data_IF_718374485540
#
_entry.id   IF_718374485540
#
_cell.length_a   1.000
_cell.length_b   1.000
_cell.length_c   1.000
_cell.angle_alpha   90.00
_cell.angle_beta   90.00
_cell.angle_gamma   90.00
#
_symmetry.space_group_name_H-M   'P 1'
#
loop_
_entity.id
_entity.type
_entity.pdbx_description
1 polymer ?
#
# COMPACT_ATOMS: atom_id res chain seq x y z
N UNK A 1 20.40 15.22 -6.63
CA UNK A 1 19.50 14.83 -6.17
C UNK A 1 19.34 13.16 -7.15
N UNK A 2 18.98 12.09 -6.13
CA UNK A 2 18.80 11.60 -7.18
C UNK A 2 18.02 11.20 -8.32
N UNK A 3 18.02 10.90 -9.48
CA UNK A 3 17.41 10.68 -10.92
C UNK A 3 15.37 10.38 -10.64
N UNK A 4 15.88 9.55 -9.60
CA UNK A 4 14.53 8.32 -9.21
C UNK A 4 13.18 9.17 -8.11
N UNK A 5 14.09 10.38 -7.64
CA UNK A 5 13.22 10.63 -7.02
C UNK A 5 12.27 12.41 -7.44
N UNK A 6 12.29 12.02 -8.60
CA UNK A 6 11.25 13.00 -9.32
C UNK A 6 9.95 12.56 -8.69
N UNK A 7 8.53 13.70 -8.89
CA UNK A 7 6.95 13.31 -8.37
C UNK A 7 6.87 12.23 -10.13
N UNK A 8 6.00 11.61 -9.42
CA UNK A 8 5.13 11.01 -10.18
C UNK A 8 4.58 11.35 -11.50
N UNK A 9 4.01 12.63 -11.53
CA UNK A 9 3.34 13.43 -12.64
C UNK A 9 4.79 13.66 -13.89
N UNK A 10 6.03 14.26 -12.87
CA UNK A 10 6.75 15.19 -13.70
C UNK A 10 7.40 13.69 -15.18
N UNK A 11 7.52 12.52 -14.46
CA UNK A 11 8.09 11.72 -15.02
C UNK A 11 7.45 10.90 -15.85
N UNK A 12 6.01 11.18 -15.72
CA UNK A 12 4.79 10.83 -16.49
C UNK A 12 5.30 12.20 -17.93
N UNK A 13 4.79 12.71 -17.44
CA UNK A 13 4.64 14.05 -18.31
C UNK A 13 5.99 14.29 -19.42
N UNK A 14 7.28 13.90 -18.76
CA UNK A 14 8.71 13.63 -19.50
C UNK A 14 8.63 12.77 -20.62
N UNK A 15 7.85 11.35 -20.13
CA UNK A 15 7.47 10.36 -21.17
C UNK A 15 6.69 10.43 -22.30
N UNK A 16 5.72 11.41 -21.75
CA UNK A 16 4.62 11.90 -23.11
C UNK A 16 5.06 13.01 -24.19
N UNK A 17 6.03 13.40 -23.58
CA UNK A 17 6.95 15.16 -24.42
C UNK A 17 8.01 14.03 -24.97
N UNK A 18 8.43 13.26 -24.73
CA UNK A 18 9.30 12.40 -25.30
C UNK A 18 8.91 11.11 -26.54
N UNK A 19 7.40 11.16 -26.55
CA UNK A 19 6.37 10.29 -27.04
C UNK A 19 6.59 8.75 -26.61
N UNK A 20 7.61 8.59 -25.40
CA UNK A 20 7.23 6.99 -25.28
C UNK A 20 6.19 6.38 -24.63
N UNK A 21 5.11 7.16 -24.41
CA UNK A 21 3.75 6.86 -23.32
C UNK A 21 2.99 7.85 -24.36
N UNK A 22 1.38 7.57 -24.94
CA UNK A 22 0.56 8.12 -24.77
C UNK A 22 -0.05 8.81 -23.75
N UNK A 23 -1.00 10.09 -24.23
CA UNK A 23 -0.98 11.02 -23.15
C UNK A 23 -3.01 10.65 -22.54
N UNK A 24 -2.70 10.03 -21.19
CA UNK A 24 -3.62 9.72 -20.59
C UNK A 24 -4.18 10.82 -19.24
N UNK A 25 -5.65 11.49 -19.53
CA UNK A 25 -5.53 11.89 -18.37
C UNK A 25 -6.55 11.14 -17.02
N UNK A 26 -6.43 9.46 -17.19
CA UNK A 26 -6.49 9.04 -15.92
C UNK A 26 -5.46 9.03 -15.55
N UNK A 27 -4.28 8.52 -15.98
CA UNK A 27 -2.90 8.41 -15.68
C UNK A 27 -2.28 9.63 -15.09
N UNK A 28 -2.66 10.35 -15.69
CA UNK A 28 -2.11 11.99 -14.37
C UNK A 28 -2.89 12.64 -13.73
N UNK A 29 -4.26 12.06 -13.67
CA UNK A 29 -5.12 12.34 -12.18
C UNK A 29 -4.54 11.27 -11.26
N UNK A 30 -4.40 10.29 -11.38
CA UNK A 30 -3.73 9.16 -10.74
C UNK A 30 -2.26 9.30 -10.19
N UNK A 31 -1.58 9.72 -10.98
CA UNK A 31 0.25 10.55 -10.52
C UNK A 31 -0.37 11.11 -9.69
N UNK A 32 -0.80 12.55 -9.50
CA UNK A 32 -1.26 13.85 -8.72
C UNK A 32 -1.40 13.26 -7.27
N UNK A 33 -1.90 12.17 -7.32
CA UNK A 33 -2.57 11.72 -6.12
C UNK A 33 -1.52 10.68 -5.57
N UNK A 34 -0.92 10.32 -6.16
CA UNK A 34 0.39 9.37 -6.23
C UNK A 34 1.23 10.19 -5.64
N UNK A 35 1.77 11.57 -5.73
CA UNK A 35 2.86 12.42 -5.65
C UNK A 35 2.15 13.03 -4.29
N UNK A 36 0.83 13.28 -4.25
CA UNK A 36 0.55 14.00 -2.61
C UNK A 36 0.74 12.96 -1.47
N UNK A 37 0.05 11.50 -1.63
CA UNK A 37 0.58 10.28 -0.77
C UNK A 37 2.41 10.26 -0.77
N UNK A 38 3.58 10.37 -1.75
CA UNK A 38 4.60 10.53 -1.54
C UNK A 38 5.21 11.57 -1.01
N UNK A 39 4.32 12.68 -0.74
CA UNK A 39 4.64 14.05 0.09
C UNK A 39 4.64 13.82 1.33
N UNK A 40 3.59 13.15 1.81
CA UNK A 40 3.12 13.09 3.04
C UNK A 40 3.63 11.43 3.63
N UNK A 41 3.85 10.40 3.14
CA UNK A 41 4.87 9.13 3.36
C UNK A 41 6.55 10.18 3.94
N UNK A 42 6.91 10.60 2.65
CA UNK A 42 8.22 11.10 3.26
C UNK A 42 8.24 12.87 4.22
N UNK A 43 7.10 13.53 4.52
CA UNK A 43 7.01 14.64 5.51
C UNK A 43 7.06 13.76 6.37
N UNK A 44 6.13 12.74 7.11
CA UNK A 44 6.39 11.61 8.13
C UNK A 44 7.37 10.95 8.35
N UNK A 45 8.61 11.13 7.62
CA UNK A 45 10.08 10.47 7.87
C UNK A 45 9.84 11.29 9.55
N UNK A 46 9.63 12.10 10.42
CA UNK A 46 10.03 13.01 11.54
C UNK A 46 9.44 11.95 12.40
N UNK A 47 9.94 10.54 12.55
CA UNK A 47 9.90 10.02 13.54
C UNK A 47 11.23 10.24 14.77
N UNK A 48 11.71 11.17 15.22
CA UNK A 48 12.39 11.58 15.36
C UNK A 48 12.82 11.61 16.60
N UNK A 49 13.77 12.18 18.11
CA UNK A 49 13.79 12.77 19.05
C UNK A 49 13.51 14.27 19.48
N UNK A 50 12.49 14.24 20.16
CA UNK A 50 12.28 15.40 20.71
C UNK A 50 13.37 15.93 22.03
N UNK A 51 14.36 16.71 21.74
CA UNK A 51 15.24 17.09 23.03
C UNK A 51 13.94 18.33 23.95
N UNK A 52 13.42 17.49 24.99
CA UNK A 52 12.85 18.17 25.88
C UNK A 52 14.11 18.66 27.06
N UNK A 53 14.35 19.73 27.59
CA UNK A 53 14.96 19.61 28.97
C UNK A 53 16.48 18.57 29.09
N UNK A 54 17.04 18.46 28.37
CA UNK A 54 18.32 17.15 28.39
C UNK A 54 17.93 15.96 27.68
N UNK A 55 16.32 15.89 28.33
CA UNK A 55 16.16 14.31 27.72
C UNK A 55 15.66 13.82 26.24
N UNK A 56 16.41 12.74 25.39
CA UNK A 56 15.41 12.78 24.06
C UNK A 56 14.56 11.58 24.44
N UNK A 57 12.99 12.08 23.84
CA UNK A 57 11.94 11.86 23.92
C UNK A 57 11.60 11.50 22.62
N UNK A 58 11.20 10.15 22.26
CA UNK A 58 10.18 9.91 20.91
C UNK A 58 9.27 10.76 21.02
N UNK A 59 9.05 11.37 19.67
CA UNK A 59 8.52 12.51 19.01
C UNK A 59 6.90 11.31 18.89
N UNK A 60 6.09 11.53 19.81
CA UNK A 60 4.64 11.33 20.03
C UNK A 60 3.96 11.43 18.33
N UNK A 61 3.60 10.35 17.25
CA UNK A 61 3.23 10.98 16.42
C UNK A 61 2.02 11.47 16.15
N UNK A 62 1.74 12.45 16.21
CA UNK A 62 0.59 13.61 16.17
C UNK A 62 -0.51 13.08 15.13
N UNK A 63 -0.14 12.83 14.17
CA UNK A 63 0.02 13.17 12.87
C UNK A 63 -0.89 11.26 12.19
N UNK A 64 -2.13 11.19 12.14
CA UNK A 64 -3.49 10.10 12.05
C UNK A 64 -1.95 9.61 9.82
N UNK A 65 -2.09 8.30 9.77
CA UNK A 65 -1.39 7.78 9.22
C UNK A 65 -2.05 8.56 7.58
N UNK A 66 -1.27 8.60 6.26
CA UNK A 66 -2.06 8.96 5.28
C UNK A 66 -2.95 7.87 4.83
N UNK A 67 -3.90 8.03 4.14
CA UNK A 67 -4.86 7.06 3.34
C UNK A 67 -4.04 6.45 2.44
N UNK A 68 -4.43 5.10 2.21
CA UNK A 68 -3.59 4.48 1.27
C UNK A 68 -4.64 5.01 -0.26
N UNK A 69 -4.20 4.04 -1.39
CA UNK A 69 -4.64 4.29 -2.77
C UNK A 69 -4.94 2.85 -3.45
N UNK A 70 -5.79 3.14 -3.93
CA UNK A 70 -6.55 1.71 -4.85
C UNK A 70 -6.62 1.83 -6.72
N UNK A 71 -5.15 2.05 -7.23
CA UNK A 71 -5.83 1.78 -8.26
C UNK A 71 -6.18 0.70 -9.24
N UNK A 72 -6.87 1.18 -10.41
CA UNK A 72 -7.85 0.45 -10.86
C UNK A 72 -8.21 0.85 -12.38
N UNK A 73 -8.49 -0.15 -13.01
CA UNK A 73 -8.54 -0.12 -14.89
C UNK A 73 -8.10 -1.62 -15.77
N UNK A 74 -8.81 -1.52 -16.44
CA UNK A 74 -8.19 -2.28 -17.48
C UNK A 74 -6.88 -3.02 -17.55
N UNK A 75 -6.70 -4.02 -18.70
CA UNK A 75 -5.36 -4.48 -18.78
C UNK A 75 -4.24 -3.06 -19.85
N UNK A 76 -3.10 -3.23 -19.71
CA UNK A 76 -2.49 -2.21 -20.13
C UNK A 76 -2.79 -0.50 -20.28
N UNK A 77 -3.31 -0.75 -19.08
CA UNK A 77 -3.40 0.75 -18.37
C UNK A 77 -2.34 1.47 -17.90
N UNK A 78 -1.07 0.81 -17.79
CA UNK A 78 -0.04 1.39 -17.04
C UNK A 78 -0.52 1.37 -15.77
N UNK A 79 -0.55 0.58 -14.91
CA UNK A 79 -1.17 0.73 -13.28
C UNK A 79 0.02 0.12 -13.15
N UNK A 80 1.30 -0.74 -13.06
CA UNK A 80 2.40 -1.54 -12.85
C UNK A 80 3.48 0.22 -12.85
N UNK A 81 3.28 0.10 -14.03
CA UNK A 81 4.08 1.44 -14.30
C UNK A 81 3.73 3.02 -13.39
N UNK A 82 2.79 2.94 -13.04
CA UNK A 82 2.59 4.49 -12.20
C UNK A 82 2.75 3.57 -10.67
N UNK A 83 2.71 2.34 -10.51
CA UNK A 83 3.30 1.62 -8.88
C UNK A 83 5.20 1.94 -8.94
N UNK A 84 5.42 1.81 -9.95
CA UNK A 84 7.05 1.73 -10.27
C UNK A 84 7.50 3.25 -9.95
N UNK A 85 6.75 4.20 -10.51
CA UNK A 85 7.02 5.43 -10.47
C UNK A 85 6.70 6.07 -9.33
N UNK A 86 6.10 5.55 -8.70
CA UNK A 86 5.95 5.93 -7.42
C UNK A 86 6.70 5.44 -6.40
N UNK A 87 6.91 3.78 -6.41
CA UNK A 87 7.78 3.47 -5.50
C UNK A 87 9.29 3.75 -5.40
N UNK A 88 9.59 4.40 -6.66
CA UNK A 88 10.83 4.66 -7.21
C UNK A 88 11.13 6.15 -5.96
N UNK A 89 9.58 6.98 -6.28
CA UNK A 89 9.63 7.83 -5.61
C UNK A 89 10.19 8.88 -4.24
N UNK A 90 9.92 7.15 -3.54
CA UNK A 90 9.90 7.57 -2.03
C UNK A 90 10.99 7.43 -1.50
N UNK A 91 11.37 8.70 -0.18
CA UNK A 91 12.45 8.18 0.27
C UNK A 91 12.13 7.89 1.69
N UNK A 92 11.07 6.26 1.73
CA UNK A 92 10.54 6.26 2.93
C UNK A 92 11.64 4.54 2.90
N UNK A 93 12.30 4.30 3.78
CA UNK A 93 12.90 2.93 3.56
C UNK A 93 12.36 1.47 3.97
N UNK A 94 11.34 1.72 5.45
CA UNK A 94 10.64 0.59 5.47
C UNK A 94 9.32 0.44 4.79
N UNK A 95 9.60 0.23 3.43
CA UNK A 95 8.63 -0.14 2.52
C UNK A 95 8.79 -1.01 1.61
N UNK A 96 7.16 -1.85 1.54
CA UNK A 96 7.41 -3.54 0.77
C UNK A 96 6.73 -3.52 -0.23
N UNK A 97 7.18 -4.11 -0.95
CA UNK A 97 6.70 -4.10 -2.83
C UNK A 97 6.48 -5.44 -3.52
N UNK A 98 4.95 -6.17 -3.49
CA UNK A 98 5.11 -7.90 -3.49
C UNK A 98 3.59 -7.76 -4.78
N UNK A 99 3.45 -8.84 -5.80
CA UNK A 99 2.62 -9.23 -6.29
C UNK A 99 1.50 -9.90 -5.38
N UNK A 100 0.28 -9.97 -5.81
CA UNK A 100 -0.62 -9.97 -4.09
C UNK A 100 -0.69 -11.38 -4.07
N UNK A 101 -0.16 -12.32 -5.01
CA UNK A 101 -0.22 -13.76 -4.63
C UNK A 101 0.59 -14.39 -4.02
N UNK A 102 2.00 -13.50 -3.91
CA UNK A 102 3.36 -14.18 -3.86
C UNK A 102 2.65 -13.62 -2.31
N UNK A 103 2.39 -12.19 -1.74
CA UNK A 103 2.15 -11.56 -0.73
C UNK A 103 1.20 -13.04 0.07
N UNK A 104 0.18 -13.51 -0.56
CA UNK A 104 -0.75 -14.47 0.71
C UNK A 104 -0.54 -15.38 0.80
N UNK A 105 0.55 -15.94 -0.16
CA UNK A 105 1.33 -17.44 -0.02
C UNK A 105 2.36 -16.93 1.36
N UNK A 106 3.35 -16.05 1.51
CA UNK A 106 3.81 -15.23 2.68
C UNK A 106 3.57 -15.48 4.12
N UNK A 107 1.83 -14.54 3.85
CA UNK A 107 1.10 -14.49 4.92
C UNK A 107 0.53 -15.47 5.88
N UNK A 108 0.39 -16.69 4.47
CA UNK A 108 -0.17 -18.06 4.86
C UNK A 108 0.42 -19.08 5.28
N UNK A 109 2.03 -18.97 4.94
CA UNK A 109 3.52 -19.62 5.75
C UNK A 109 3.24 -19.11 7.02
N UNK A 110 3.43 -17.26 7.32
CA UNK A 110 3.67 -17.32 8.99
C UNK A 110 2.45 -17.60 9.66
N UNK A 111 1.67 -17.45 9.19
CA UNK A 111 0.38 -18.23 9.94
C UNK A 111 0.41 -20.22 10.56
N UNK A 112 0.73 -20.18 9.64
CA UNK A 112 1.06 -21.79 9.94
C UNK A 112 2.23 -21.98 11.00
N UNK A 113 2.98 -21.27 10.62
CA UNK A 113 4.60 -20.91 11.99
C UNK A 113 3.98 -20.20 13.23
N UNK A 114 2.77 -19.82 13.49
CA UNK A 114 2.08 -19.44 14.62
C UNK A 114 1.82 -20.01 15.80
N UNK A 115 2.67 -20.61 16.49
CA UNK A 115 1.80 -21.42 17.53
C UNK A 115 0.88 -21.03 18.82
N UNK A 116 0.84 -19.37 18.67
CA UNK A 116 -0.04 -19.10 19.37
C UNK A 116 -1.60 -18.94 18.04
N UNK A 117 -2.48 -19.60 18.52
CA UNK A 117 -3.36 -19.58 17.86
C UNK A 117 -4.78 -18.83 18.52
N UNK A 118 -4.62 -18.11 19.25
CA UNK A 118 -5.03 -17.39 19.97
C UNK A 118 -5.61 -15.54 19.05
N UNK A 119 -4.90 -14.84 18.36
CA UNK A 119 -4.81 -13.98 17.65
C UNK A 119 -3.50 -13.97 16.80
N UNK A 120 -3.50 -15.38 15.30
CA UNK A 120 -2.56 -15.14 15.07
C UNK A 120 -2.75 -14.21 13.70
N UNK A 121 -3.74 -13.35 13.35
CA UNK A 121 -3.43 -12.17 12.20
C UNK A 121 -2.86 -11.32 12.82
N UNK A 122 -3.22 -10.89 14.15
CA UNK A 122 -2.66 -9.82 15.03
C UNK A 122 -0.82 -9.89 15.04
N UNK A 123 -0.08 -10.82 15.29
CA UNK A 123 1.02 -11.16 14.95
C UNK A 123 1.97 -11.01 14.05
N UNK A 124 0.98 -11.67 12.83
CA UNK A 124 1.40 -11.21 11.37
C UNK A 124 1.46 -10.03 10.92
N UNK A 125 0.51 -9.29 11.49
CA UNK A 125 0.29 -7.64 11.44
C UNK A 125 1.09 -6.63 12.24
N UNK A 126 1.46 -7.03 13.42
CA UNK A 126 2.59 -6.78 13.78
C UNK A 126 4.52 -6.90 13.80
N UNK A 127 4.58 -8.00 12.93
CA UNK A 127 5.79 -8.65 12.32
C UNK A 127 5.81 -7.71 10.71
N UNK A 128 4.79 -7.21 10.29
CA UNK A 128 4.58 -6.55 8.72
C UNK A 128 5.13 -5.23 9.14
N UNK A 129 4.31 -4.34 10.55
CA UNK A 129 4.34 -3.18 10.84
C UNK A 129 5.60 -2.91 11.48
N UNK A 130 5.80 -4.02 11.79
CA UNK A 130 7.41 -3.50 12.39
C UNK A 130 8.74 -3.31 11.06
N UNK A 131 8.20 -4.17 9.81
CA UNK A 131 9.11 -4.30 8.88
C UNK A 131 8.81 -2.71 7.68
N UNK A 132 7.40 -2.69 7.43
CA UNK A 132 7.20 -1.66 6.32
C UNK A 132 6.03 -0.82 7.05
N UNK A 133 6.17 0.39 6.72
CA UNK A 133 5.00 1.45 6.85
C UNK A 133 4.32 1.57 5.94
N UNK A 134 4.68 1.01 4.36
CA UNK A 134 3.95 1.21 3.42
C UNK A 134 4.00 0.07 2.63
N UNK A 135 2.96 -0.84 2.53
CA UNK A 135 2.85 -2.04 1.05
C UNK A 135 2.11 -1.90 0.31
N UNK A 136 2.98 -1.87 -0.97
CA UNK A 136 2.31 -1.53 -2.01
C UNK A 136 2.30 -2.99 -3.16
N UNK A 137 0.93 -3.49 -3.26
CA UNK A 137 0.43 -4.78 -3.54
C UNK A 137 0.24 -4.37 -5.31
N UNK A 138 0.88 -5.32 -6.20
CA UNK A 138 0.63 -5.48 -7.22
C UNK A 138 -0.49 -6.18 -7.92
N UNK A 139 -1.49 -6.25 -8.97
CA UNK A 139 -1.88 -7.35 -9.19
C UNK A 139 -3.18 -7.88 -7.87
N UNK A 140 -3.51 -6.72 -7.03
CA UNK A 140 -4.31 -7.35 -6.37
C UNK A 140 -6.06 -7.77 -7.00
N UNK A 141 -6.20 -9.21 -6.43
CA UNK A 141 -7.47 -10.09 -6.78
C UNK A 141 -7.69 -10.72 -5.68
N UNK A 142 -8.94 -11.52 -5.60
CA UNK A 142 -9.82 -12.16 -4.24
C UNK A 142 -10.41 -13.29 -5.03
N UNK A 143 -9.98 -14.48 -5.16
CA UNK A 143 -11.18 -15.49 -6.23
C UNK A 143 -11.72 -16.54 -4.80
N UNK A 144 -11.30 -16.40 -3.76
CA UNK A 144 -11.47 -17.68 -2.68
C UNK A 144 -11.86 -17.11 -0.82
N UNK A 145 -12.70 -17.54 -0.47
CA UNK A 145 -13.10 -17.20 0.87
C UNK A 145 -11.66 -17.43 1.76
N UNK A 146 -10.93 -18.45 2.09
CA UNK A 146 -9.70 -17.91 2.51
C UNK A 146 -9.28 -17.00 2.83
N UNK A 147 -8.67 -16.49 1.56
CA UNK A 147 -7.79 -15.30 0.99
C UNK A 147 -8.45 -14.00 2.04
N UNK A 148 -9.88 -13.95 1.22
CA UNK A 148 -10.83 -13.18 1.38
C UNK A 148 -11.00 -13.21 3.01
N UNK A 149 -11.31 -13.77 3.73
CA UNK A 149 -11.09 -13.64 5.35
C UNK A 149 -9.75 -13.15 5.92
N UNK A 150 -8.55 -14.16 5.76
CA UNK A 150 -7.59 -13.90 6.02
C UNK A 150 -7.02 -12.01 6.05
N UNK A 151 -7.51 -11.49 4.63
CA UNK A 151 -7.51 -10.15 3.97
C UNK A 151 -7.58 -9.20 4.78
N UNK A 152 -9.05 -9.69 4.78
CA UNK A 152 -10.01 -8.76 5.50
C UNK A 152 -9.24 -8.38 7.65
N UNK A 153 -9.30 -9.14 8.14
CA UNK A 153 -8.65 -9.28 9.34
C UNK A 153 -6.91 -8.80 9.29
N UNK A 154 -6.48 -9.21 8.61
CA UNK A 154 -4.81 -8.68 8.54
C UNK A 154 -4.81 -7.10 7.79
N UNK A 155 -5.52 -6.76 6.56
CA UNK A 155 -5.70 -5.06 6.75
C UNK A 155 -6.12 -4.44 7.73
N UNK A 156 -7.18 -4.88 8.46
CA UNK A 156 -7.53 -3.79 9.93
C UNK A 156 -6.80 -3.80 10.64
N UNK A 157 -5.72 -4.98 10.90
CA UNK A 157 -4.67 -4.91 11.98
C UNK A 157 -3.37 -3.78 11.47
N UNK A 158 -3.17 -4.00 9.98
CA UNK A 158 -2.33 -3.15 9.35
C UNK A 158 -2.14 -1.83 9.55
N UNK A 159 -3.52 -1.08 9.16
CA UNK A 159 -4.33 0.24 8.99
C UNK A 159 -4.18 0.29 10.74
N UNK A 160 -4.60 -0.45 11.92
CA UNK A 160 -4.51 0.49 13.31
C UNK A 160 -2.82 0.21 13.89
N UNK A 161 -1.99 0.02 12.57
CA UNK A 161 -0.58 0.12 13.30
C UNK A 161 0.00 1.51 12.19
N UNK A 162 -0.84 1.88 11.62
CA UNK A 162 -0.70 3.09 10.41
C UNK A 162 0.23 2.48 9.26
N UNK A 163 0.23 1.39 9.45
CA UNK A 163 0.78 1.12 7.65
C UNK A 163 -0.03 1.45 6.49
N UNK A 164 0.26 2.06 5.76
CA UNK A 164 -0.09 2.62 4.61
C UNK A 164 -0.43 1.40 3.40
N UNK A 165 -1.69 0.98 2.83
CA UNK A 165 -1.69 0.36 1.58
C UNK A 165 -1.86 1.21 0.32
N UNK A 166 -0.98 0.40 -0.60
CA UNK A 166 -1.27 0.85 -2.32
C UNK A 166 -1.33 -0.13 -2.91
N UNK A 167 -2.34 -0.52 -3.62
CA UNK A 167 -2.80 -1.32 -4.68
C UNK A 167 -2.82 -1.05 -5.86
N UNK A 168 -2.51 -2.25 -6.71
CA UNK A 168 -3.06 -2.22 -8.33
C UNK A 168 -3.96 -3.30 -8.63
N UNK A 169 -5.38 -2.79 -9.48
CA UNK A 169 -5.99 -3.84 -9.72
C UNK A 169 -6.37 -3.98 -11.08
N UNK A 170 -7.09 -4.82 -11.92
CA UNK A 170 -7.92 -4.57 -12.97
C UNK A 170 -9.64 -4.81 -12.83
N UNK A 171 -9.89 -5.12 -11.25
CA UNK A 171 -11.25 -5.11 -10.90
C UNK A 171 -11.42 -3.47 -10.21
N UNK A 172 -12.59 -2.84 -10.16
CA UNK A 172 -12.84 -1.74 -9.15
C UNK A 172 -13.10 -2.23 -7.62
N UNK A 173 -12.53 -1.77 -6.54
CA UNK A 173 -13.15 -2.30 -5.36
C UNK A 173 -14.52 -3.00 -4.97
N UNK A 174 -15.25 -2.50 -5.40
CA UNK A 174 -16.86 -3.26 -5.55
C UNK A 174 -17.33 -4.50 -6.13
N UNK A 175 -15.97 -4.86 -6.99
CA UNK A 175 -16.12 -5.98 -7.85
C UNK A 175 -15.24 -7.01 -7.05
N UNK A 176 -14.56 -6.36 -6.13
CA UNK A 176 -13.55 -7.17 -5.49
C UNK A 176 -14.45 -8.34 -5.01
N UNK A 177 -14.19 -9.93 -5.15
CA UNK A 177 -14.77 -11.10 -4.50
C UNK A 177 -16.43 -10.91 -4.74
N UNK A 178 -16.91 -10.65 -5.69
CA UNK A 178 -18.06 -10.12 -5.91
C UNK A 178 -18.68 -11.78 -6.44
N UNK A 179 -19.86 -11.86 -5.84
CA UNK A 179 -20.72 -13.10 -5.47
C UNK A 179 -19.76 -14.18 -5.09
N UNK A 180 -18.63 -14.27 -4.09
CA UNK A 180 -18.16 -14.94 -3.34
C UNK A 180 -18.92 -15.52 -2.05
N UNK A 181 -18.57 -16.82 -1.83
CA UNK A 181 -19.25 -17.10 -0.62
C UNK A 181 -18.88 -15.77 0.96
N UNK A 182 -19.66 -15.88 1.79
CA UNK A 182 -19.91 -15.03 3.12
C UNK A 182 -19.06 -12.93 2.27
N UNK A 183 -19.36 -13.04 1.27
CA UNK A 183 -18.94 -11.82 0.89
C UNK A 183 -19.52 -10.63 1.36
N UNK A 184 -20.33 -10.86 2.71
CA UNK A 184 -20.83 -9.44 3.07
C UNK A 184 -19.62 -9.34 4.64
N UNK A 185 -19.11 -10.64 4.80
CA UNK A 185 -17.91 -10.55 5.87
C UNK A 185 -16.51 -10.09 5.25
N UNK A 186 -16.62 -9.25 4.09
CA UNK A 186 -15.11 -9.11 2.94
C UNK A 186 -15.60 -7.69 3.12
N UNK A 187 -17.04 -7.22 2.52
CA UNK A 187 -17.47 -5.45 2.71
C UNK A 187 -16.19 -4.94 3.25
N UNK A 188 -16.14 -5.01 4.78
CA UNK A 188 -15.51 -3.82 5.37
C UNK A 188 -14.31 -3.93 5.43
N UNK A 189 -13.62 -4.71 4.54
CA UNK A 189 -11.77 -4.51 3.96
C UNK A 189 -12.05 -3.80 2.36
N UNK A 190 -13.60 -3.25 1.75
CA UNK A 190 -13.59 -3.12 0.75
C UNK A 190 -13.77 -1.36 1.04
N UNK A 191 -14.19 -0.95 2.11
CA UNK A 191 -15.16 0.27 2.30
C UNK A 191 -13.58 0.94 3.32
N UNK A 192 -12.52 0.12 3.90
CA UNK A 192 -11.24 0.99 4.42
C UNK A 192 -10.50 1.79 3.87
#
# INVERSE_FOLDING_TARGET
>A
MHPDRQPVTARLERAFAEGRLQHDAAQLAAAARLDALAAQLNADRSGGWQAFAGLELPRLRTRAAPRGLYLWGGVGRGKTRLMDLFYGALDLKARRRDHFYAWMRAVHAQLRAIEDQSRPLRIVADRIAAQARLVCLDEFFVSDIGDAMILAGLLEGLFRRGVVLVATSNLPPRELYKDGLQRARFLPAIAM
#
